data_IF_736992135548
#
_entry.id   IF_736992135548
#
_cell.length_a   1.000
_cell.length_b   1.000
_cell.length_c   1.000
_cell.angle_alpha   90.00
_cell.angle_beta   90.00
_cell.angle_gamma   90.00
#
_symmetry.space_group_name_H-M   'P 1'
#
loop_
_entity.id
_entity.type
_entity.pdbx_description
1 polymer ?
#
# COMPACT_ATOMS: atom_id res chain seq x y z
N UNK A 1 -11.84 0.91 -29.20
CA UNK A 1 -12.88 0.02 -28.20
C UNK A 1 -12.45 -1.33 -28.37
N UNK A 2 -12.53 -2.13 -27.05
CA UNK A 2 -12.86 -3.63 -27.05
C UNK A 2 -13.87 -3.89 -28.23
N UNK A 3 -13.79 -5.08 -28.95
CA UNK A 3 -14.70 -5.79 -29.85
C UNK A 3 -15.64 -6.50 -28.67
N UNK A 4 -17.28 -6.16 -28.77
CA UNK A 4 -18.03 -7.10 -27.72
C UNK A 4 -17.22 -8.54 -27.93
N UNK A 5 -17.13 -9.18 -26.98
CA UNK A 5 -16.90 -11.19 -26.83
C UNK A 5 -17.98 -12.01 -27.09
N UNK A 6 -19.67 -10.98 -27.20
CA UNK A 6 -20.70 -11.88 -27.59
C UNK A 6 -21.13 -11.21 -28.84
N UNK A 7 -22.11 -12.04 -30.10
CA UNK A 7 -22.82 -11.71 -30.71
C UNK A 7 -24.23 -12.04 -30.57
N UNK A 8 -25.42 -12.42 -31.58
CA UNK A 8 -26.43 -12.98 -31.62
C UNK A 8 -26.47 -13.74 -31.65
N UNK A 9 -25.60 -14.83 -32.83
CA UNK A 9 -24.98 -16.02 -32.69
C UNK A 9 -25.19 -16.71 -31.34
N UNK A 10 -23.74 -16.26 -30.21
CA UNK A 10 -23.85 -16.29 -28.72
C UNK A 10 -25.15 -17.08 -28.16
N UNK A 11 -25.87 -16.32 -28.42
CA UNK A 11 -27.51 -16.24 -27.52
C UNK A 11 -28.13 -17.45 -28.24
N UNK A 12 -27.91 -17.14 -29.70
CA UNK A 12 -28.67 -18.50 -30.38
C UNK A 12 -28.03 -19.98 -29.75
N UNK A 13 -26.31 -20.15 -29.67
CA UNK A 13 -25.82 -21.30 -28.99
C UNK A 13 -26.42 -21.86 -27.57
N UNK A 14 -26.38 -20.52 -26.57
CA UNK A 14 -26.86 -20.85 -25.05
C UNK A 14 -28.00 -21.46 -25.79
N UNK A 15 -29.19 -20.91 -26.25
CA UNK A 15 -30.53 -21.72 -26.55
C UNK A 15 -30.40 -23.24 -27.02
N UNK A 16 -29.76 -23.70 -28.08
CA UNK A 16 -29.47 -24.80 -28.29
C UNK A 16 -28.91 -25.67 -27.36
N UNK A 17 -28.08 -25.00 -26.53
CA UNK A 17 -27.32 -25.69 -25.72
C UNK A 17 -28.43 -26.30 -24.57
N UNK A 18 -29.37 -25.21 -24.26
CA UNK A 18 -30.51 -25.75 -23.15
C UNK A 18 -31.31 -26.73 -24.24
N UNK A 19 -31.86 -26.45 -25.12
CA UNK A 19 -32.42 -27.51 -26.01
C UNK A 19 -32.40 -28.70 -26.12
N UNK A 20 -30.74 -29.15 -26.28
CA UNK A 20 -29.93 -30.51 -26.23
C UNK A 20 -30.22 -30.81 -24.96
N UNK A 21 -29.65 -30.21 -23.90
CA UNK A 21 -29.68 -30.64 -22.69
C UNK A 21 -31.40 -31.01 -21.66
N UNK A 22 -32.41 -30.11 -22.60
CA UNK A 22 -33.52 -30.62 -22.27
C UNK A 22 -34.32 -31.88 -22.64
N UNK A 23 -33.74 -32.30 -23.73
CA UNK A 23 -34.11 -33.45 -24.80
C UNK A 23 -33.48 -34.48 -24.88
N UNK A 24 -32.04 -34.43 -24.76
CA UNK A 24 -31.51 -35.81 -24.29
C UNK A 24 -30.63 -35.81 -23.02
N UNK A 25 -30.56 -35.27 -21.77
CA UNK A 25 -29.99 -34.65 -21.01
C UNK A 25 -28.11 -34.19 -20.60
N UNK A 26 -27.82 -34.40 -21.89
CA UNK A 26 -25.98 -34.32 -22.46
C UNK A 26 -26.15 -32.63 -22.03
N UNK A 27 -25.06 -32.45 -21.14
CA UNK A 27 -24.36 -31.48 -21.17
C UNK A 27 -23.04 -30.42 -21.62
N UNK A 28 -23.39 -30.21 -22.50
CA UNK A 28 -22.05 -29.31 -23.48
C UNK A 28 -22.08 -28.66 -23.50
N UNK A 29 -20.75 -28.19 -23.31
CA UNK A 29 -19.91 -26.98 -23.35
C UNK A 29 -20.70 -25.86 -24.30
N UNK A 30 -20.33 -24.49 -24.00
CA UNK A 30 -20.64 -23.50 -24.61
C UNK A 30 -19.77 -23.35 -26.06
N UNK A 31 -18.38 -24.07 -26.38
CA UNK A 31 -17.99 -23.96 -27.25
C UNK A 31 -18.15 -25.11 -27.99
N UNK A 32 -18.73 -26.42 -28.01
CA UNK A 32 -18.75 -27.50 -28.09
C UNK A 32 -20.49 -27.42 -29.05
N UNK A 33 -21.51 -26.71 -28.26
CA UNK A 33 -22.59 -25.97 -28.65
C UNK A 33 -22.64 -25.07 -29.70
N UNK A 34 -21.64 -23.82 -29.87
CA UNK A 34 -21.32 -23.16 -30.69
C UNK A 34 -20.51 -23.98 -32.23
N UNK A 35 -20.14 -24.73 -31.86
CA UNK A 35 -19.60 -26.02 -33.16
C UNK A 35 -20.67 -26.40 -34.08
N UNK A 36 -21.73 -27.08 -32.94
CA UNK A 36 -22.67 -27.95 -33.39
C UNK A 36 -23.49 -27.80 -33.58
N UNK A 37 -23.95 -26.17 -33.45
CA UNK A 37 -25.06 -25.39 -34.13
C UNK A 37 -24.62 -24.49 -35.02
N UNK A 38 -23.46 -24.39 -35.80
CA UNK A 38 -23.13 -23.06 -36.28
C UNK A 38 -23.98 -23.19 -37.98
N UNK A 39 -23.73 -24.60 -38.48
CA UNK A 39 -24.53 -24.57 -39.58
C UNK A 39 -26.20 -24.25 -40.05
N UNK A 40 -26.49 -24.81 -39.08
CA UNK A 40 -28.58 -24.73 -38.30
C UNK A 40 -28.22 -22.81 -38.71
N UNK A 41 -27.18 -22.15 -37.81
CA UNK A 41 -27.43 -20.93 -37.29
C UNK A 41 -27.28 -20.03 -39.02
N UNK A 42 -26.75 -20.44 -39.64
CA UNK A 42 -26.78 -19.92 -41.11
C UNK A 42 -27.83 -20.38 -41.86
N UNK A 43 -28.22 -21.53 -41.65
CA UNK A 43 -29.60 -21.60 -42.89
C UNK A 43 -30.81 -20.86 -42.42
N UNK A 44 -30.48 -19.82 -41.09
CA UNK A 44 -32.09 -19.55 -40.57
C UNK A 44 -32.18 -18.32 -41.29
N UNK A 45 -33.64 -17.75 -41.47
CA UNK A 45 -34.11 -16.72 -41.81
C UNK A 45 -33.68 -15.15 -40.88
N UNK A 46 -33.66 -14.19 -41.78
CA UNK A 46 -33.64 -12.94 -40.85
C UNK A 46 -34.50 -12.63 -39.73
N UNK A 47 -35.68 -13.19 -39.96
CA UNK A 47 -36.76 -13.29 -39.11
C UNK A 47 -36.54 -14.05 -37.83
N UNK A 48 -36.15 -15.41 -38.03
CA UNK A 48 -35.72 -16.26 -37.20
C UNK A 48 -34.68 -15.65 -36.18
N UNK A 49 -33.61 -15.21 -36.76
CA UNK A 49 -32.62 -14.66 -36.28
C UNK A 49 -32.60 -13.21 -35.44
N UNK A 50 -34.13 -12.50 -35.63
CA UNK A 50 -34.38 -11.69 -35.08
C UNK A 50 -34.26 -11.49 -33.29
N UNK A 51 -35.00 -12.84 -33.06
CA UNK A 51 -35.06 -12.94 -31.32
C UNK A 51 -33.90 -12.47 -30.61
N UNK A 52 -32.72 -13.47 -31.39
CA UNK A 52 -31.27 -13.68 -31.19
C UNK A 52 -30.86 -12.06 -30.81
N UNK A 53 -30.79 -11.41 -32.09
CA UNK A 53 -30.32 -9.84 -32.45
C UNK A 53 -31.34 -8.92 -31.33
N UNK A 54 -32.34 -8.98 -30.92
CA UNK A 54 -32.54 -7.90 -29.62
C UNK A 54 -31.90 -8.44 -28.30
N UNK A 55 -31.71 -10.26 -28.20
CA UNK A 55 -31.42 -10.83 -26.89
C UNK A 55 -29.95 -9.81 -27.14
N UNK A 56 -29.04 -9.79 -27.76
CA UNK A 56 -27.49 -9.44 -28.48
C UNK A 56 -28.04 -7.55 -27.94
N UNK A 57 -28.86 -6.97 -28.30
CA UNK A 57 -28.92 -5.54 -28.22
C UNK A 57 -28.88 -5.22 -26.71
N UNK A 58 -30.21 -5.69 -25.69
CA UNK A 58 -30.55 -5.63 -24.58
C UNK A 58 -29.19 -6.04 -23.82
N UNK A 59 -28.19 -6.62 -24.18
CA UNK A 59 -27.15 -6.96 -23.73
C UNK A 59 -26.30 -6.16 -23.62
N UNK A 60 -25.95 -5.70 -25.34
CA UNK A 60 -25.36 -4.67 -25.79
C UNK A 60 -25.26 -3.02 -24.79
N UNK A 61 -26.44 -2.62 -24.53
CA UNK A 61 -27.05 -1.55 -23.80
C UNK A 61 -26.77 -2.21 -22.53
N UNK A 62 -26.69 -2.93 -21.69
CA UNK A 62 -26.68 -3.24 -19.98
C UNK A 62 -24.92 -3.44 -20.06
N UNK A 63 -24.16 -3.72 -20.75
CA UNK A 63 -22.94 -4.36 -20.75
C UNK A 63 -21.96 -2.42 -20.75
N UNK A 64 -23.22 -1.59 -21.77
CA UNK A 64 -22.56 -0.48 -21.86
C UNK A 64 -22.68 0.88 -20.62
N UNK A 65 -23.87 0.56 -19.79
CA UNK A 65 -23.92 0.96 -18.46
C UNK A 65 -23.10 0.64 -17.23
N UNK A 66 -22.76 -0.49 -17.34
CA UNK A 66 -22.08 -1.22 -15.90
C UNK A 66 -21.51 -2.59 -16.40
N UNK A 67 -20.26 -2.57 -17.09
CA UNK A 67 -18.85 -3.48 -17.33
C UNK A 67 -19.19 -4.94 -16.46
N UNK A 68 -19.30 -4.10 -15.04
CA UNK A 68 -18.51 -5.15 -14.15
C UNK A 68 -19.99 -6.26 -13.49
N UNK A 69 -21.27 -6.19 -13.74
CA UNK A 69 -22.08 -6.85 -13.72
C UNK A 69 -22.41 -8.05 -14.59
N UNK A 70 -21.99 -7.24 -15.73
CA UNK A 70 -21.92 -8.17 -17.04
C UNK A 70 -21.14 -9.81 -16.96
N UNK A 71 -20.32 -10.01 -16.33
CA UNK A 71 -19.23 -10.69 -15.87
C UNK A 71 -19.67 -12.15 -15.22
N UNK A 72 -19.89 -13.08 -16.05
CA UNK A 72 -20.49 -14.01 -15.22
C UNK A 72 -19.35 -14.68 -14.29
N UNK A 73 -19.79 -15.32 -12.98
CA UNK A 73 -19.37 -15.85 -11.86
C UNK A 73 -18.07 -16.60 -11.91
N UNK A 74 -18.25 -17.72 -12.88
CA UNK A 74 -17.59 -18.46 -13.70
C UNK A 74 -15.68 -17.53 -14.35
N UNK A 75 -16.30 -16.22 -14.93
CA UNK A 75 -15.08 -15.18 -15.24
C UNK A 75 -14.43 -15.29 -14.27
N UNK A 76 -15.39 -14.20 -13.33
CA UNK A 76 -14.62 -13.61 -11.93
C UNK A 76 -13.77 -14.37 -11.24
N UNK A 77 -14.18 -15.95 -11.14
CA UNK A 77 -13.04 -16.99 -10.75
C UNK A 77 -11.96 -17.39 -11.51
N UNK A 78 -12.39 -17.22 -12.94
CA UNK A 78 -10.65 -17.35 -13.47
C UNK A 78 -10.15 -16.16 -13.93
N UNK A 79 -10.72 -14.69 -13.21
CA UNK A 79 -9.66 -13.82 -13.34
C UNK A 79 -9.09 -13.53 -11.76
N UNK A 80 -9.75 -13.91 -10.91
CA UNK A 80 -9.00 -13.87 -9.67
C UNK A 80 -8.01 -14.94 -9.16
N UNK A 81 -8.16 -16.57 -10.61
CA UNK A 81 -7.22 -17.25 -10.46
C UNK A 81 -5.83 -16.83 -10.69
N UNK A 82 -6.30 -16.37 -11.98
CA UNK A 82 -4.98 -15.19 -13.06
C UNK A 82 -4.06 -14.70 -12.05
N UNK A 83 -5.16 -13.25 -11.14
CA UNK A 83 -4.17 -12.85 -10.14
C UNK A 83 -3.28 -13.25 -9.43
N UNK A 84 -4.06 -14.38 -8.44
CA UNK A 84 -3.38 -15.35 -7.56
C UNK A 84 -2.36 -15.88 -8.03
N UNK A 85 -1.94 -16.57 -9.53
CA UNK A 85 -1.37 -17.25 -10.07
C UNK A 85 -0.36 -15.94 -10.45
N UNK A 86 -0.36 -14.70 -10.47
CA UNK A 86 0.21 -14.08 -11.28
C UNK A 86 1.19 -13.13 -9.69
N UNK A 87 0.26 -12.78 -9.07
CA UNK A 87 0.73 -12.55 -7.56
C UNK A 87 2.09 -13.58 -7.42
N UNK A 88 1.64 -14.72 -7.29
CA UNK A 88 2.81 -15.97 -6.71
C UNK A 88 3.49 -16.12 -7.64
N UNK A 89 3.67 -15.81 -8.85
CA UNK A 89 4.80 -15.60 -9.70
C UNK A 89 5.46 -14.09 -9.26
N UNK A 90 5.17 -13.05 -9.30
CA UNK A 90 5.54 -11.72 -9.23
C UNK A 90 6.28 -12.58 -7.65
N UNK A 91 5.67 -12.88 -6.28
CA UNK A 91 6.66 -13.04 -5.33
C UNK A 91 7.74 -14.07 -5.53
N UNK A 92 7.34 -15.17 -6.18
CA UNK A 92 8.98 -15.88 -7.00
C UNK A 92 9.58 -15.38 -7.06
N UNK A 93 9.36 -14.51 -8.58
CA UNK A 93 10.83 -13.93 -8.81
C UNK A 93 10.97 -12.84 -8.10
N UNK A 94 10.49 -12.10 -6.91
CA UNK A 94 11.08 -11.31 -5.85
C UNK A 94 11.85 -12.30 -4.89
N UNK A 95 11.47 -13.35 -4.55
CA UNK A 95 12.13 -14.49 -3.46
C UNK A 95 13.41 -15.08 -4.69
N UNK A 96 13.06 -14.94 -5.81
CA UNK A 96 14.77 -15.73 -6.98
C UNK A 96 15.21 -14.39 -7.26
N UNK A 97 15.00 -13.40 -6.70
CA UNK A 97 16.23 -11.83 -7.41
C UNK A 97 16.99 -12.17 -6.10
N UNK A 98 18.42 -12.88 -6.57
CA UNK A 98 19.75 -12.16 -6.40
C UNK A 98 19.90 -10.92 -6.34
N UNK A 99 19.46 -10.13 -5.25
CA UNK A 99 20.12 -8.42 -5.21
C UNK A 99 21.58 -8.99 -4.89
N UNK A 100 22.34 -8.24 -5.75
CA UNK A 100 23.43 -9.03 -6.58
C UNK A 100 24.43 -8.27 -4.91
N UNK A 101 25.04 -8.68 -4.47
CA UNK A 101 26.14 -8.87 -3.12
C UNK A 101 26.66 -7.20 -3.14
N UNK A 102 26.99 -6.58 -4.16
CA UNK A 102 27.32 -5.34 -4.32
C UNK A 102 26.89 -3.93 -4.02
N UNK A 103 25.34 -4.27 -4.53
CA UNK A 103 24.16 -3.58 -4.13
C UNK A 103 23.57 -3.26 -2.95
N UNK A 104 23.48 -4.84 -2.74
CA UNK A 104 22.99 -4.93 -0.91
C UNK A 104 24.58 -4.39 -0.18
N UNK A 105 25.61 -4.82 -0.26
CA UNK A 105 26.87 -3.52 0.28
C UNK A 105 26.95 -2.35 0.36
N UNK A 106 26.89 -1.78 -0.31
CA UNK A 106 26.82 -0.65 -0.59
C UNK A 106 25.14 0.42 -0.03
N UNK A 107 24.02 -0.50 0.23
CA UNK A 107 23.38 -0.31 0.94
C UNK A 107 23.54 -0.62 2.29
N UNK A 108 23.90 -1.88 2.74
CA UNK A 108 24.75 -2.00 3.83
C UNK A 108 25.51 -1.70 4.96
N UNK A 109 26.47 -0.96 3.99
CA UNK A 109 27.38 0.31 4.44
C UNK A 109 26.88 1.98 4.43
N UNK A 110 25.27 2.24 3.88
CA UNK A 110 25.14 3.49 3.74
C UNK A 110 24.34 3.83 4.90
N UNK A 111 23.65 2.69 5.45
CA UNK A 111 22.83 2.43 6.51
C UNK A 111 23.28 1.71 7.71
N UNK A 112 24.84 1.31 7.81
CA UNK A 112 25.56 0.56 8.82
C UNK A 112 25.39 1.65 9.95
N UNK A 113 25.51 3.15 9.79
CA UNK A 113 25.31 3.82 11.22
C UNK A 113 24.14 3.64 12.15
N UNK A 114 22.69 4.05 10.80
CA UNK A 114 21.46 4.03 11.59
C UNK A 114 21.16 2.68 12.20
N UNK A 115 21.58 1.28 11.20
CA UNK A 115 21.06 -0.06 11.59
C UNK A 115 21.66 -0.21 13.50
N UNK A 116 23.05 0.22 13.23
CA UNK A 116 23.80 0.44 14.51
C UNK A 116 23.16 0.96 16.00
N UNK A 117 22.95 2.51 15.18
CA UNK A 117 21.74 2.82 16.38
C UNK A 117 20.55 2.44 16.53
N UNK A 118 19.71 2.00 15.59
CA UNK A 118 18.56 1.24 16.26
C UNK A 118 18.69 -0.06 17.16
N UNK A 119 19.88 -0.97 16.20
CA UNK A 119 19.83 -2.29 17.39
C UNK A 119 20.52 -1.79 18.97
N UNK A 120 21.55 -0.69 19.19
CA UNK A 120 22.34 -0.32 20.25
C UNK A 120 21.05 0.64 20.98
N UNK A 121 20.49 1.74 20.41
CA UNK A 121 19.42 2.25 21.37
C UNK A 121 18.37 2.75 21.57
N UNK A 122 17.77 1.53 20.28
CA UNK A 122 16.07 1.58 20.07
C UNK A 122 15.53 -0.09 20.26
N UNK A 123 15.66 -0.88 19.43
CA UNK A 123 15.16 -2.37 19.53
C UNK A 123 15.41 -3.07 20.60
N UNK A 124 14.46 -3.82 21.38
CA UNK A 124 14.49 -4.78 22.21
C UNK A 124 15.62 -6.11 21.64
N UNK A 125 16.20 -6.23 22.80
CA UNK A 125 17.54 -7.20 22.87
C UNK A 125 16.59 -8.63 22.76
N UNK A 126 15.73 -9.06 23.35
CA UNK A 126 14.63 -9.75 23.57
C UNK A 126 13.81 -10.40 22.58
N UNK A 127 13.42 -11.07 21.28
CA UNK A 127 13.02 -11.38 20.24
C UNK A 127 11.47 -11.57 20.91
N UNK A 128 10.81 -11.83 22.14
CA UNK A 128 9.21 -11.59 22.14
C UNK A 128 9.01 -10.80 22.56
N UNK A 129 9.87 -9.33 23.11
CA UNK A 129 9.57 -8.32 23.04
C UNK A 129 9.57 -7.80 21.27
N UNK A 130 10.38 -8.04 20.83
CA UNK A 130 10.26 -7.33 19.28
C UNK A 130 9.07 -8.11 18.58
N UNK A 131 8.53 -9.35 18.61
CA UNK A 131 7.42 -9.20 17.77
C UNK A 131 6.16 -8.68 18.70
N UNK A 132 6.40 -8.24 19.69
CA UNK A 132 5.13 -7.34 20.29
C UNK A 132 5.03 -5.52 20.20
N UNK A 133 6.28 -5.33 19.94
CA UNK A 133 7.06 -3.99 20.02
C UNK A 133 6.23 -3.25 18.69
N UNK A 134 5.51 -2.37 18.94
CA UNK A 134 4.83 -1.65 17.60
C UNK A 134 5.94 -0.93 17.28
N UNK A 135 5.74 -1.06 15.46
CA UNK A 135 6.71 -0.23 14.75
C UNK A 135 5.40 0.91 13.96
N UNK A 136 5.94 2.30 13.22
CA UNK A 136 5.33 3.16 12.92
C UNK A 136 6.29 3.27 11.47
N UNK A 137 5.01 3.00 10.78
CA UNK A 137 5.59 3.39 9.22
C UNK A 137 4.96 4.81 8.82
N UNK A 138 5.66 5.76 8.34
CA UNK A 138 4.90 6.97 8.04
C UNK A 138 4.98 7.02 5.97
N UNK A 139 4.55 7.85 6.07
CA UNK A 139 4.60 8.21 4.49
C UNK A 139 3.82 9.69 4.36
N UNK A 140 4.18 10.64 3.45
CA UNK A 140 4.08 11.65 3.10
C UNK A 140 3.82 11.98 1.65
N UNK A 141 2.74 12.57 0.55
CA UNK A 141 2.26 12.94 -0.42
C UNK A 141 2.73 13.96 -0.37
N UNK A 142 2.74 14.77 -1.69
CA UNK A 142 3.03 16.36 -1.72
C UNK A 142 3.16 16.31 -2.80
N UNK A 143 2.50 17.75 -3.08
CA UNK A 143 2.15 18.29 -4.43
C UNK A 143 3.22 18.95 -5.02
N UNK A 144 4.55 19.04 -3.98
CA UNK A 144 5.49 19.88 -5.50
C UNK A 144 6.27 19.93 -4.13
N UNK A 145 8.04 20.32 -4.56
CA UNK A 145 8.88 20.55 -4.21
C UNK A 145 9.51 21.87 -4.69
N UNK A 146 9.31 22.72 -3.36
CA UNK A 146 10.35 24.07 -4.02
C UNK A 146 11.66 24.17 -3.73
N UNK A 147 11.73 24.68 -5.14
CA UNK A 147 13.46 24.88 -5.59
C UNK A 147 14.15 25.02 -4.47
N UNK A 148 15.54 24.73 -3.92
CA UNK A 148 16.25 25.47 -2.81
C UNK A 148 16.78 27.52 -2.87
N UNK A 149 16.56 27.56 -3.99
CA UNK A 149 16.83 29.16 -3.95
C UNK A 149 15.35 30.10 -3.54
N UNK A 150 13.86 29.06 -3.68
CA UNK A 150 13.22 29.52 -3.19
C UNK A 150 12.31 28.97 -1.65
N UNK A 151 13.19 28.41 -1.00
CA UNK A 151 13.31 27.90 0.28
C UNK A 151 13.40 26.20 0.91
N UNK A 152 13.60 25.36 -0.78
CA UNK A 152 13.48 24.08 -0.60
C UNK A 152 12.97 23.54 0.04
N UNK A 153 11.62 23.65 0.65
CA UNK A 153 10.45 23.02 1.11
C UNK A 153 9.52 22.54 0.14
N UNK A 154 8.76 21.15 1.20
CA UNK A 154 7.92 20.37 0.63
C UNK A 154 6.61 21.07 0.89
N UNK A 155 5.24 20.80 -0.59
CA UNK A 155 3.95 21.02 -0.19
C UNK A 155 3.14 19.91 0.25
N UNK A 156 2.29 19.54 1.67
CA UNK A 156 2.19 18.51 2.02
C UNK A 156 0.71 17.97 1.09
N UNK A 157 0.46 17.31 0.84
CA UNK A 157 -0.95 17.38 0.48
C UNK A 157 -1.54 15.64 1.28
N UNK A 158 -0.71 14.72 1.32
CA UNK A 158 -1.37 13.87 2.61
C UNK A 158 -0.45 13.58 3.31
N UNK A 159 -0.81 12.35 4.43
CA UNK A 159 -0.12 12.17 5.56
C UNK A 159 -0.44 10.55 5.64
N UNK A 160 0.07 9.64 5.95
CA UNK A 160 -0.50 7.98 6.53
C UNK A 160 0.44 7.78 7.65
N UNK A 161 0.01 7.37 8.62
CA UNK A 161 0.61 6.57 9.39
C UNK A 161 -0.15 5.02 9.80
N UNK A 162 0.67 4.07 9.71
CA UNK A 162 0.91 2.90 10.29
C UNK A 162 1.31 2.52 11.78
N UNK A 163 0.12 2.13 12.11
CA UNK A 163 1.54 1.23 13.56
C UNK A 163 1.38 -0.41 13.24
N UNK A 164 2.38 -1.17 13.53
CA UNK A 164 2.71 -2.25 12.42
C UNK A 164 3.43 -3.39 14.20
N UNK A 165 2.76 -4.64 14.42
CA UNK A 165 3.42 -5.31 15.14
C UNK A 165 4.19 -6.53 14.15
N UNK A 166 5.15 -7.27 14.64
CA UNK A 166 5.40 -8.29 14.13
C UNK A 166 4.48 -9.52 14.05
N UNK A 167 3.89 -9.58 15.33
CA UNK A 167 2.85 -11.02 15.80
C UNK A 167 1.65 -10.51 15.00
N UNK A 168 1.45 -9.54 14.77
CA UNK A 168 -0.28 -9.04 14.33
C UNK A 168 -0.06 -8.77 13.32
N UNK A 169 0.90 -7.89 13.01
CA UNK A 169 0.62 -6.99 11.23
C UNK A 169 0.41 -5.82 11.77
N UNK A 170 -0.50 -5.26 10.53
CA UNK A 170 -0.63 -3.74 10.85
C UNK A 170 -2.02 -3.74 12.14
N UNK A 171 -1.84 -3.28 12.79
CA UNK A 171 -2.72 -3.08 13.81
C UNK A 171 -3.82 -1.42 13.82
N UNK A 172 -3.18 -0.68 13.36
CA UNK A 172 -4.05 1.15 13.62
C UNK A 172 -3.40 1.65 12.43
N UNK A 173 -4.52 2.36 11.77
CA UNK A 173 -4.40 2.88 10.91
C UNK A 173 -5.08 4.35 10.26
N UNK A 174 -3.99 5.49 10.25
CA UNK A 174 -4.08 6.92 10.34
C UNK A 174 -4.41 7.73 8.60
N UNK A 175 -4.73 7.91 8.37
CA UNK A 175 -4.55 9.12 7.02
C UNK A 175 -5.36 10.20 7.20
N UNK A 176 -4.66 11.22 6.67
CA UNK A 176 -4.94 13.08 6.08
C UNK A 176 -4.98 13.71 5.20
N UNK A 177 -5.75 14.03 4.76
CA UNK A 177 -5.51 14.89 3.66
C UNK A 177 -5.11 16.18 4.10
N UNK A 178 -3.95 17.16 3.93
CA UNK A 178 -3.46 17.90 4.47
C UNK A 178 -4.16 18.99 2.97
N UNK A 179 -5.01 20.36 3.76
CA UNK A 179 -4.69 21.72 3.38
C UNK A 179 -4.13 22.55 3.05
N UNK A 180 -2.85 22.98 2.38
CA UNK A 180 -1.59 23.49 2.34
C UNK A 180 -1.91 24.96 2.72
N UNK A 181 -1.28 25.74 3.21
CA UNK A 181 -1.44 27.08 3.73
C UNK A 181 -1.56 28.03 2.18
N UNK A 182 -0.30 27.79 2.01
CA UNK A 182 -0.60 28.58 0.78
C UNK A 182 0.62 27.83 -0.68
N UNK A 183 -0.03 27.60 -1.64
CA UNK A 183 1.15 27.53 -2.82
C UNK A 183 2.02 28.35 -3.07
N UNK A 184 3.39 27.98 -2.67
CA UNK A 184 4.22 28.96 -3.43
C UNK A 184 4.13 29.60 -5.14
N UNK A 185 4.32 30.97 -4.95
CA UNK A 185 3.93 31.54 -6.75
C UNK A 185 4.97 30.94 -7.57
N UNK A 186 4.49 30.90 -8.92
CA UNK A 186 5.33 29.55 -9.42
C UNK A 186 4.74 28.34 -9.73
N UNK A 187 4.79 27.79 -8.77
CA UNK A 187 4.47 26.59 -8.44
C UNK A 187 3.41 25.90 -8.73
N UNK A 188 2.41 26.47 -9.39
CA UNK A 188 0.94 25.73 -9.43
C UNK A 188 1.11 24.92 -10.22
N UNK A 189 1.76 25.28 -11.57
CA UNK A 189 2.09 24.25 -12.72
C UNK A 189 2.47 23.09 -12.31
N UNK A 190 3.62 22.89 -11.38
CA UNK A 190 4.34 21.89 -10.54
C UNK A 190 3.50 21.24 -9.87
N UNK A 191 2.68 21.84 -9.11
CA UNK A 191 1.33 21.28 -8.45
C UNK A 191 0.36 19.84 -9.66
N UNK A 192 0.37 20.79 -10.75
CA UNK A 192 -0.61 20.51 -11.25
C UNK A 192 0.00 19.26 -11.99
N UNK A 193 0.78 19.24 -12.31
CA UNK A 193 1.74 18.09 -13.24
C UNK A 193 1.98 16.79 -12.75
N UNK A 194 2.16 17.31 -11.16
CA UNK A 194 2.91 16.14 -10.26
C UNK A 194 1.57 15.63 -9.85
N UNK A 195 0.32 15.89 -9.17
CA UNK A 195 -0.86 15.19 -9.03
C UNK A 195 -1.34 14.64 -10.31
N UNK A 196 -1.16 15.14 -11.59
CA UNK A 196 -1.97 14.34 -12.33
C UNK A 196 -0.92 13.47 -12.41
N UNK A 197 0.23 13.28 -12.00
CA UNK A 197 1.48 11.92 -12.67
C UNK A 197 1.43 11.14 -11.44
N UNK A 198 0.86 11.46 -10.24
CA UNK A 198 0.81 10.66 -9.24
C UNK A 198 -0.23 10.20 -8.07
N UNK A 199 -1.16 11.20 -7.45
CA UNK A 199 -1.79 10.73 -6.29
C UNK A 199 -3.47 11.33 -6.72
N UNK A 200 -3.24 12.39 -7.65
CA UNK A 200 -4.91 12.94 -7.97
C UNK A 200 -5.41 13.71 -7.40
N UNK A 201 -5.00 13.65 -5.68
CA UNK A 201 -5.50 14.89 -4.90
C UNK A 201 -5.66 15.94 -5.67
N UNK A 202 -6.97 16.67 -5.10
CA UNK A 202 -7.46 18.27 -5.83
C UNK A 202 -6.78 19.39 -4.90
N UNK A 203 -6.08 20.35 -5.51
CA UNK A 203 -5.47 21.38 -4.91
C UNK A 203 -6.31 22.20 -4.42
N UNK A 204 -8.18 22.36 -4.91
CA UNK A 204 -9.06 22.92 -4.43
C UNK A 204 -10.35 21.91 -4.25
N UNK A 205 -11.10 23.03 -3.26
CA UNK A 205 -12.58 22.18 -2.76
C UNK A 205 -12.41 21.48 -2.37
N UNK A 206 -11.21 20.48 -2.03
CA UNK A 206 -11.18 19.01 -1.23
C UNK A 206 -11.68 19.41 -0.16
N UNK A 207 -13.24 18.78 -0.11
CA UNK A 207 -13.33 18.72 1.49
C UNK A 207 -13.47 18.20 2.66
N UNK A 208 -12.17 16.83 2.12
CA UNK A 208 -12.05 15.87 3.38
C UNK A 208 -10.35 16.50 3.37
N UNK A 209 -9.90 17.81 2.55
CA UNK A 209 -8.45 18.06 3.28
C UNK A 209 -8.84 19.36 4.46
N UNK A 210 -8.15 18.79 5.68
CA UNK A 210 -7.89 19.86 6.69
C UNK A 210 -6.86 20.62 6.27
N UNK A 211 -7.18 21.96 7.24
CA UNK A 211 -5.94 22.80 8.04
C UNK A 211 -6.07 22.90 9.18
N UNK A 212 -6.68 21.85 10.07
CA UNK A 212 -6.44 22.09 11.59
C UNK A 212 -4.80 20.90 12.00
N UNK A 213 -3.85 21.86 11.19
CA UNK A 213 -2.20 20.90 12.05
C UNK A 213 -2.55 20.68 12.90
N UNK A 214 -2.82 21.29 14.13
CA UNK A 214 -3.15 20.95 15.83
C UNK A 214 -3.60 19.82 15.82
N UNK A 215 -5.04 19.67 15.55
CA UNK A 215 -6.24 18.12 15.81
C UNK A 215 -4.86 16.93 14.80
N UNK A 216 -4.50 17.35 13.75
CA UNK A 216 -4.16 16.34 12.92
C UNK A 216 -2.65 15.73 13.62
N UNK A 217 -1.76 16.79 14.17
CA UNK A 217 -0.58 16.66 15.20
C UNK A 217 -0.89 15.85 16.37
N UNK A 218 -1.97 16.18 17.11
CA UNK A 218 -2.68 15.49 18.32
C UNK A 218 -2.80 14.27 17.76
N UNK A 219 -3.23 13.78 16.83
CA UNK A 219 -4.21 12.56 16.55
C UNK A 219 -2.60 11.86 16.39
N UNK A 220 -1.77 12.29 15.97
CA UNK A 220 -0.54 11.29 15.38
C UNK A 220 0.47 11.18 17.10
N UNK A 221 0.14 12.18 17.63
CA UNK A 221 0.31 12.18 19.06
C UNK A 221 0.15 11.14 20.06
N UNK A 222 -1.06 11.20 19.94
CA UNK A 222 -2.09 9.74 20.15
C UNK A 222 -1.96 8.12 20.26
N UNK A 223 -1.27 8.36 18.36
CA UNK A 223 -0.87 6.66 17.85
C UNK A 223 0.65 6.36 18.44
N UNK A 224 1.47 7.56 18.46
CA UNK A 224 2.50 7.35 18.94
C UNK A 224 3.05 6.84 20.09
N UNK A 225 2.46 7.12 21.03
CA UNK A 225 2.80 7.52 22.70
C UNK A 225 0.96 7.34 23.07
N UNK A 226 0.89 5.83 23.67
CA UNK A 226 -0.51 6.06 23.85
C UNK A 226 -0.24 6.10 25.38
N UNK A 227 -0.67 6.90 26.13
CA UNK A 227 -0.62 7.15 27.53
C UNK A 227 0.46 7.08 28.26
N UNK A 228 0.54 8.51 29.07
CA UNK A 228 1.62 8.56 30.43
C UNK A 228 2.47 7.46 30.79
N UNK A 229 3.44 7.35 30.12
CA UNK A 229 4.58 6.49 31.21
C UNK A 229 5.28 7.33 31.89
N UNK A 230 5.22 6.68 33.38
CA UNK A 230 5.72 7.17 34.60
C UNK A 230 7.47 6.80 34.14
N UNK A 231 7.78 7.69 34.34
CA UNK A 231 9.59 7.84 34.59
C UNK A 231 9.81 6.72 35.35
N UNK A 232 10.19 5.55 35.52
CA UNK A 232 11.00 4.32 36.54
C UNK A 232 11.87 5.64 37.83
N UNK A 233 11.02 4.95 38.76
CA UNK A 233 12.05 5.76 40.66
C UNK A 233 13.07 5.46 40.33
N UNK A 234 13.71 4.58 39.78
CA UNK A 234 14.83 4.24 39.39
C UNK A 234 15.35 3.94 38.19
N UNK A 235 15.50 4.66 36.88
CA UNK A 235 16.18 4.48 35.81
C UNK A 235 17.76 3.77 36.08
N UNK A 236 17.62 1.98 35.99
CA UNK A 236 18.25 1.33 36.55
C UNK A 236 18.98 1.73 35.68
N UNK A 237 20.67 1.10 35.84
CA UNK A 237 21.64 0.74 35.18
C UNK A 237 21.42 0.08 34.44
N UNK A 238 20.80 -0.87 34.07
CA UNK A 238 20.15 -1.94 33.24
C UNK A 238 19.48 -1.47 31.75
N UNK A 239 20.46 -1.58 30.75
CA UNK A 239 20.24 -0.92 29.90
C UNK A 239 19.34 -1.15 29.00
N UNK A 240 18.09 -2.34 29.09
CA UNK A 240 17.02 -2.99 29.04
C UNK A 240 15.98 -2.23 29.52
N UNK A 241 15.74 -1.99 30.66
CA UNK A 241 14.84 -0.88 30.96
C UNK A 241 14.79 0.71 30.57
N UNK A 242 15.98 0.89 30.66
CA UNK A 242 16.40 2.25 30.03
C UNK A 242 16.03 2.41 28.29
N UNK A 243 16.19 1.22 27.70
CA UNK A 243 15.91 1.37 26.06
C UNK A 243 14.04 1.03 26.36
N UNK A 244 13.98 0.16 26.99
CA UNK A 244 11.85 -0.03 26.93
C UNK A 244 11.62 1.93 27.24
N UNK A 245 12.07 2.22 28.10
CA UNK A 245 11.58 3.28 28.45
C UNK A 245 11.70 4.55 27.78
N UNK A 246 12.98 4.54 26.92
CA UNK A 246 12.94 5.60 25.62
C UNK A 246 12.26 5.29 24.34
N UNK A 247 12.32 3.91 24.00
CA UNK A 247 11.19 3.91 23.30
C UNK A 247 9.50 3.75 23.42
N UNK A 248 9.11 3.86 24.59
CA UNK A 248 7.76 4.83 24.79
C UNK A 248 7.79 6.49 25.51
N UNK A 249 8.92 6.85 25.49
CA UNK A 249 8.82 8.39 25.19
C UNK A 249 8.82 8.79 24.15
N UNK A 250 9.81 8.27 23.30
CA UNK A 250 10.30 8.80 22.09
C UNK A 250 10.17 7.75 20.86
N UNK A 251 9.22 7.11 20.27
CA UNK A 251 9.32 6.31 19.39
C UNK A 251 9.89 6.71 18.10
N UNK A 252 10.69 5.61 17.23
CA UNK A 252 10.84 5.61 16.16
C UNK A 252 10.09 5.33 14.90
N UNK A 253 9.90 6.86 13.94
CA UNK A 253 8.86 6.88 12.68
C UNK A 253 9.94 6.35 11.81
N UNK A 254 9.66 5.05 10.98
CA UNK A 254 10.07 4.40 9.99
C UNK A 254 9.43 4.40 8.52
N UNK A 255 10.18 5.20 7.33
CA UNK A 255 10.27 5.82 6.01
C UNK A 255 10.76 5.18 5.03
N UNK A 256 11.10 5.31 3.79
CA UNK A 256 11.56 5.04 2.82
C UNK A 256 12.74 5.55 2.86
N UNK A 257 13.81 5.65 3.24
CA UNK A 257 15.39 5.67 3.10
C UNK A 257 15.30 7.00 2.07
N UNK A 258 14.96 6.87 0.73
CA UNK A 258 14.84 8.02 -0.29
C UNK A 258 14.37 9.22 0.32
N UNK A 259 12.92 8.93 1.28
CA UNK A 259 12.14 9.93 1.45
C UNK A 259 12.52 10.87 2.69
N UNK A 260 13.64 10.50 3.50
CA UNK A 260 14.05 11.30 4.66
C UNK A 260 13.80 12.27 4.65
N UNK A 261 14.70 12.89 3.72
CA UNK A 261 14.53 14.39 3.91
C UNK A 261 13.12 15.44 3.67
N UNK A 262 12.27 14.47 2.96
CA UNK A 262 11.01 15.20 2.78
C UNK A 262 10.37 14.95 3.78
N UNK A 263 10.10 13.82 4.45
CA UNK A 263 9.44 12.98 5.34
C UNK A 263 9.79 13.85 7.02
N UNK A 264 11.52 13.80 6.86
CA UNK A 264 11.90 14.85 8.36
C UNK A 264 11.22 16.04 7.98
N UNK A 265 10.95 16.69 7.13
CA UNK A 265 11.14 18.12 7.08
C UNK A 265 9.26 18.48 7.23
N UNK A 266 8.81 17.75 6.43
CA UNK A 266 7.22 17.86 6.43
C UNK A 266 6.90 17.45 7.93
N UNK A 267 7.43 16.00 8.85
CA UNK A 267 7.04 16.08 10.36
C UNK A 267 7.25 17.36 10.67
N UNK A 268 8.90 17.78 10.64
CA UNK A 268 9.17 19.07 11.55
C UNK A 268 7.97 20.14 11.55
N UNK A 269 7.72 20.18 9.81
CA UNK A 269 7.06 21.50 9.62
C UNK A 269 5.57 21.16 10.44
N UNK A 270 4.94 19.85 10.64
CA UNK A 270 3.60 19.84 10.93
C UNK A 270 3.90 19.98 12.68
N UNK A 271 4.84 19.49 13.58
CA UNK A 271 4.75 20.31 14.75
C UNK A 271 4.92 21.68 15.01
N UNK A 272 5.74 22.20 14.01
CA UNK A 272 5.78 23.47 14.23
C UNK A 272 4.80 24.47 13.95
N UNK A 273 3.98 24.08 13.07
CA UNK A 273 2.36 24.27 12.81
C UNK A 273 1.74 24.38 13.65
N UNK A 274 1.70 23.04 14.31
CA UNK A 274 0.59 22.69 15.49
C UNK A 274 0.86 22.98 16.78
N UNK A 275 2.22 23.72 16.63
CA UNK A 275 2.99 23.90 18.23
C UNK A 275 3.32 25.77 18.56
N UNK A 276 3.48 25.79 17.13
CA UNK A 276 4.00 27.02 17.32
C UNK A 276 5.83 27.40 17.56
N UNK A 277 6.50 26.25 17.70
CA UNK A 277 8.11 26.11 18.09
C UNK A 277 8.48 25.34 17.19
N UNK A 278 9.75 25.57 16.80
CA UNK A 278 10.32 24.74 15.58
C UNK A 278 11.33 23.94 16.22
N UNK A 279 10.81 22.24 16.00
CA UNK A 279 11.84 21.34 16.28
C UNK A 279 13.07 21.52 16.46
N UNK A 280 13.58 21.02 17.61
CA UNK A 280 15.52 20.80 17.76
C UNK A 280 15.19 19.19 17.97
N UNK A 281 16.55 19.09 18.25
CA UNK A 281 16.72 17.06 18.49
C UNK A 281 16.26 17.06 20.66
N UNK A 282 16.15 17.88 20.62
CA UNK A 282 15.60 17.85 22.36
C UNK A 282 13.95 18.26 22.54
N UNK A 283 13.19 18.59 21.51
CA UNK A 283 12.25 19.07 21.57
C UNK A 283 11.49 18.13 20.83
N UNK A 284 12.43 16.98 19.61
CA UNK A 284 11.44 16.26 18.40
C UNK A 284 10.51 15.21 19.40
N UNK A 285 9.59 14.62 19.32
CA UNK A 285 8.60 13.80 19.65
C UNK A 285 9.49 12.13 19.49
N UNK A 286 9.72 12.05 18.46
CA UNK A 286 10.31 10.89 17.50
C UNK A 286 11.14 10.94 17.09
N UNK A 287 12.42 9.93 16.86
CA UNK A 287 13.29 9.71 16.24
C UNK A 287 12.91 8.87 14.82
N UNK A 288 14.38 9.20 13.72
CA UNK A 288 13.71 8.69 12.40
C UNK A 288 14.42 7.51 12.13
N UNK A 289 13.80 6.44 11.36
CA UNK A 289 15.01 5.57 10.72
C UNK A 289 14.47 5.30 9.79
N UNK A 290 15.16 4.52 8.88
CA UNK A 290 14.24 4.13 7.09
C UNK A 290 13.98 2.94 7.64
N UNK A 291 12.86 2.53 6.54
CA UNK A 291 12.20 1.35 6.90
C UNK A 291 13.66 -0.04 6.35
N UNK A 292 14.27 0.43 5.24
CA UNK A 292 15.23 -0.62 4.87
C UNK A 292 16.39 -0.80 6.69
N UNK A 293 16.81 -0.40 7.05
CA UNK A 293 17.76 -0.25 8.44
C UNK A 293 17.40 -1.13 9.40
N UNK A 294 15.58 -1.17 9.11
CA UNK A 294 14.91 -1.78 9.97
C UNK A 294 14.26 -3.29 9.26
N UNK A 295 14.52 -3.52 7.68
CA UNK A 295 14.61 -4.62 7.44
C UNK A 295 15.95 -5.49 7.12
N UNK A 296 16.90 -4.54 7.21
CA UNK A 296 18.24 -5.20 7.71
C UNK A 296 18.88 -5.79 9.08
N UNK A 297 18.38 -5.03 9.67
CA UNK A 297 18.10 -5.83 11.18
C UNK A 297 17.64 -7.06 11.55
N UNK A 298 16.04 -7.02 11.31
CA UNK A 298 15.59 -8.20 11.00
C UNK A 298 16.18 -9.31 10.13
N UNK A 299 16.27 -9.44 9.02
CA UNK A 299 16.72 -10.27 8.77
C UNK A 299 18.31 -10.84 9.63
N UNK A 300 19.16 -9.50 10.00
CA UNK A 300 20.47 -10.41 10.59
C UNK A 300 19.69 -11.18 11.77
N UNK A 301 18.89 -10.70 12.82
CA UNK A 301 18.31 -11.58 13.66
C UNK A 301 17.72 -12.74 13.67
N UNK A 302 17.22 -12.88 12.26
CA UNK A 302 16.90 -13.87 11.34
C UNK A 302 17.90 -14.86 11.56
N UNK A 303 19.00 -14.77 10.72
CA UNK A 303 19.98 -15.02 10.52
C UNK A 303 20.24 -16.04 12.18
N UNK A 304 21.11 -14.76 12.49
CA UNK A 304 21.66 -15.02 14.46
C UNK A 304 20.72 -16.39 14.89
N UNK A 305 19.42 -16.22 14.89
CA UNK A 305 18.69 -17.54 15.32
C UNK A 305 19.00 -19.10 14.78
N UNK A 306 18.81 -18.89 13.37
CA UNK A 306 19.32 -20.09 12.47
C UNK A 306 20.36 -20.89 13.11
N UNK A 307 21.77 -19.90 13.18
CA UNK A 307 22.71 -20.57 13.16
C UNK A 307 23.10 -20.85 14.84
N UNK A 308 22.23 -20.60 15.56
CA UNK A 308 21.93 -21.10 16.86
C UNK A 308 21.33 -22.48 17.38
N UNK A 309 20.61 -22.70 16.70
CA UNK A 309 19.64 -23.33 16.52
C UNK A 309 20.57 -24.93 15.69
N UNK A 310 21.02 -24.62 14.57
CA UNK A 310 21.60 -25.55 14.38
C UNK A 310 22.85 -26.22 14.92
N UNK A 311 23.74 -25.03 15.67
CA UNK A 311 24.30 -25.35 16.71
C UNK A 311 24.26 -26.65 18.00
N UNK A 312 22.90 -25.91 18.22
CA UNK A 312 22.25 -26.78 19.28
C UNK A 312 21.75 -28.41 18.97
N UNK A 313 21.93 -29.02 17.82
CA UNK A 313 21.63 -29.50 17.22
C UNK A 313 22.53 -30.88 16.59
N UNK A 314 23.76 -30.16 16.80
CA UNK A 314 25.08 -31.24 17.15
C UNK A 314 25.44 -31.23 18.11
#
# INVERSE_FOLDING_TARGET
MPKPSRSAFYFYALEYQRRIQRGNGQRLSINEAITACYDEWKLLSEEEKSPFKILYEDWRVHYRSDPESAVSSSQRYLQAKKAIKQEIKTEKILSERDIPCEELKIHYDRFSFERDYLAFQYLPLDINELLTMPIYIINFQTFCKVDEEDGGQYVPAELCILRYTLADGPTTFRQAFIKPDKIPTGYMSACLEHLKGTHEIPLKDFAEATDNYKMLYQQLKSILIPNAVTKPSNLSEDDRVRRRYLRSIQPCIFFPAVEYEQTSKLFDWLQEKAEGIKPNKDTRLVNFASVESLIMLLVELKKQRISRDDVNKT
#
